data_IF_587469694665
#
_entry.id   IF_587469694665
#
_cell.length_a   1.000
_cell.length_b   1.000
_cell.length_c   1.000
_cell.angle_alpha   90.00
_cell.angle_beta   90.00
_cell.angle_gamma   90.00
#
_symmetry.space_group_name_H-M   'P 1'
#
loop_
_entity.id
_entity.type
_entity.pdbx_description
1 polymer ?
#
# COMPACT_ATOMS: atom_id res chain seq x y z
N UNK A 1 19.62 2.46 11.46
CA UNK A 1 18.95 3.77 11.58
C UNK A 1 19.03 4.11 12.39
N UNK A 2 18.74 5.55 12.80
CA UNK A 2 18.59 6.30 14.34
C UNK A 2 17.57 6.31 14.97
N UNK A 3 16.10 5.74 14.25
CA UNK A 3 14.80 5.60 14.79
C UNK A 3 14.21 4.26 14.80
N UNK A 4 13.78 3.24 15.76
CA UNK A 4 13.31 2.34 15.58
C UNK A 4 12.37 1.92 14.69
N UNK A 5 11.38 3.06 14.30
CA UNK A 5 10.37 3.41 13.64
C UNK A 5 10.55 2.84 12.11
N UNK A 6 11.78 3.18 11.38
CA UNK A 6 12.87 3.00 10.06
C UNK A 6 13.21 1.75 9.76
N UNK A 7 13.15 0.52 10.89
CA UNK A 7 14.04 -0.28 11.03
C UNK A 7 12.89 -1.37 9.64
N UNK A 8 14.13 -1.71 9.03
CA UNK A 8 13.18 -2.56 7.76
C UNK A 8 12.43 -3.39 8.32
N UNK A 9 13.20 -4.74 9.31
CA UNK A 9 12.49 -5.78 9.61
C UNK A 9 11.16 -5.43 10.35
N UNK A 10 11.39 -4.18 10.94
CA UNK A 10 9.67 -3.45 11.94
C UNK A 10 9.01 -3.69 10.77
N UNK A 11 9.49 -2.97 9.82
CA UNK A 11 8.21 -2.61 8.60
C UNK A 11 7.54 -3.64 7.53
N UNK A 12 8.62 -4.73 7.26
CA UNK A 12 7.95 -6.16 6.73
C UNK A 12 7.20 -6.72 8.11
N UNK A 13 7.48 -6.44 9.20
CA UNK A 13 6.59 -7.49 10.04
C UNK A 13 4.54 -6.53 10.40
N UNK A 14 5.30 -5.46 10.08
CA UNK A 14 3.68 -5.13 10.12
C UNK A 14 3.11 -4.49 9.16
N UNK A 15 3.83 -4.78 7.80
CA UNK A 15 2.31 -5.10 6.30
C UNK A 15 2.28 -6.94 6.63
N UNK A 16 3.11 -7.89 7.10
CA UNK A 16 2.24 -9.13 7.61
C UNK A 16 0.86 -9.21 8.26
N UNK A 17 1.26 -8.31 9.62
CA UNK A 17 0.19 -8.25 10.43
C UNK A 17 -0.78 -7.47 9.57
N UNK A 18 -0.99 -6.47 8.79
CA UNK A 18 -1.79 -5.85 7.57
C UNK A 18 -2.60 -7.43 6.57
N UNK A 19 -1.84 -7.69 6.35
CA UNK A 19 -2.12 -9.04 5.54
C UNK A 19 -3.11 -9.63 6.42
N UNK A 20 -2.89 -10.41 7.60
CA UNK A 20 -3.23 -11.05 8.36
C UNK A 20 -4.64 -10.94 8.97
N UNK A 21 -4.60 -9.35 9.31
CA UNK A 21 -5.94 -8.83 9.39
C UNK A 21 -6.46 -8.55 8.14
N UNK A 22 -6.68 -8.32 7.31
CA UNK A 22 -7.35 -8.27 6.23
C UNK A 22 -7.65 -9.52 5.73
N UNK A 23 -6.65 -10.81 5.90
CA UNK A 23 -7.79 -12.39 5.98
C UNK A 23 -8.41 -12.36 6.42
N UNK A 24 -8.43 -12.36 7.69
CA UNK A 24 -9.79 -12.59 9.15
C UNK A 24 -10.79 -11.73 8.62
N UNK A 25 -11.01 -10.74 7.96
CA UNK A 25 -11.58 -10.17 7.74
C UNK A 25 -12.20 -10.02 5.68
N UNK A 26 -12.30 -10.73 5.23
CA UNK A 26 -12.31 -10.54 3.65
C UNK A 26 -13.16 -9.94 2.97
N UNK A 27 -14.27 -10.00 3.64
CA UNK A 27 -15.71 -9.37 3.24
C UNK A 27 -15.72 -8.16 3.30
N UNK A 28 -15.00 -7.44 3.81
CA UNK A 28 -15.26 -5.81 4.07
C UNK A 28 -13.85 -5.13 4.55
N UNK A 29 -12.54 -6.15 4.43
CA UNK A 29 -11.02 -5.39 4.75
C UNK A 29 -10.53 -5.71 3.31
N UNK A 30 -9.92 -4.92 2.71
CA UNK A 30 -8.41 -5.01 1.72
C UNK A 30 -7.41 -4.24 2.29
N UNK A 31 -6.06 -4.75 1.47
CA UNK A 31 -5.11 -4.28 1.60
C UNK A 31 -4.59 -3.80 -0.23
N UNK A 32 -4.19 -2.26 -0.34
CA UNK A 32 -3.66 -1.98 -1.10
C UNK A 32 -1.93 -1.80 -1.41
N UNK A 33 -1.24 -2.97 -1.79
CA UNK A 33 0.29 -3.05 -1.65
C UNK A 33 1.00 -1.83 -2.55
N UNK A 34 1.25 -0.74 -1.71
CA UNK A 34 2.06 0.54 -2.22
C UNK A 34 3.56 -0.15 -2.07
N UNK A 35 4.17 -0.95 -1.32
CA UNK A 35 5.61 -1.51 -1.20
C UNK A 35 5.68 -2.12 -2.70
N UNK A 36 4.96 -2.74 -3.13
CA UNK A 36 4.73 -3.34 -4.74
C UNK A 36 5.98 -2.50 -5.67
N UNK A 37 5.84 -1.22 -5.32
CA UNK A 37 6.36 -0.20 -6.08
C UNK A 37 7.71 0.70 -5.66
N UNK A 38 7.31 0.76 -4.12
CA UNK A 38 8.32 1.64 -3.37
C UNK A 38 9.63 0.98 -2.85
N UNK A 39 9.02 -0.19 -2.30
CA UNK A 39 9.61 -1.52 -1.68
C UNK A 39 10.32 -2.96 -2.53
N UNK A 40 10.46 -3.00 -4.11
CA UNK A 40 10.23 -4.32 -4.81
C UNK A 40 10.88 -5.13 -3.85
N UNK A 41 10.71 -6.60 -3.93
CA UNK A 41 10.86 -8.03 -3.13
C UNK A 41 11.26 -7.67 -1.25
N UNK A 42 10.16 -6.15 -0.99
CA UNK A 42 10.85 -6.03 0.48
C UNK A 42 12.03 -5.19 0.58
N UNK A 43 12.80 -4.73 -0.09
CA UNK A 43 14.07 -3.94 -0.66
C UNK A 43 13.51 -2.38 -0.57
N UNK A 44 13.81 -1.66 0.04
CA UNK A 44 14.23 -0.48 -0.08
C UNK A 44 14.83 0.13 -0.89
N UNK A 45 14.11 1.45 -1.74
CA UNK A 45 14.11 1.91 -2.65
C UNK A 45 14.35 3.33 -2.62
N UNK A 46 16.12 4.44 -2.83
CA UNK A 46 15.83 5.48 -2.79
C UNK A 46 15.30 6.21 -4.19
N UNK A 47 15.52 4.89 -5.29
CA UNK A 47 15.14 5.51 -6.85
C UNK A 47 14.26 4.31 -7.26
N UNK A 48 12.93 4.54 -8.48
CA UNK A 48 12.07 3.98 -9.28
C UNK A 48 12.71 3.98 -10.72
N UNK A 49 12.93 3.47 -11.20
CA UNK A 49 12.87 4.32 -12.95
C UNK A 49 14.20 5.52 -13.21
N UNK A 50 14.80 5.95 -12.36
CA UNK A 50 15.49 7.09 -12.63
C UNK A 50 15.24 8.21 -11.62
N UNK A 51 13.94 8.16 -11.09
CA UNK A 51 13.09 8.98 -10.12
C UNK A 51 13.29 8.84 -8.62
N UNK A 52 13.59 9.77 -7.86
CA UNK A 52 14.35 10.07 -6.56
C UNK A 52 12.97 9.74 -5.86
N UNK A 53 12.65 8.53 -5.51
CA UNK A 53 11.14 8.26 -4.69
C UNK A 53 10.92 8.41 -3.01
N UNK A 54 12.28 8.72 -2.58
CA UNK A 54 12.07 9.21 -1.12
C UNK A 54 12.98 10.93 -0.82
N UNK A 55 12.94 10.98 0.07
CA UNK A 55 13.48 11.88 0.32
C UNK A 55 14.31 11.70 1.00
N UNK A 56 15.84 12.55 1.54
CA UNK A 56 16.95 12.00 1.75
C UNK A 56 16.78 11.33 3.25
N UNK A 57 15.79 11.90 4.28
CA UNK A 57 15.36 10.46 5.38
C UNK A 57 15.08 9.62 5.25
N UNK A 58 14.71 9.05 4.28
CA UNK A 58 14.21 6.98 3.76
C UNK A 58 13.21 7.31 4.19
N UNK A 59 12.53 8.29 4.38
CA UNK A 59 11.09 7.66 5.09
C UNK A 59 9.29 8.42 4.05
N UNK A 60 10.55 9.69 3.76
CA UNK A 60 9.05 10.46 2.94
C UNK A 60 9.24 10.56 1.68
N UNK A 61 7.81 9.94 1.09
CA UNK A 61 7.73 9.78 -0.33
C UNK A 61 8.06 11.68 -1.09
N UNK A 62 8.38 11.33 -1.91
CA UNK A 62 8.69 12.47 -2.66
C UNK A 62 7.55 12.61 -4.28
N UNK A 63 7.43 14.19 -4.30
CA UNK A 63 6.29 14.08 -5.44
C UNK A 63 6.36 12.95 -6.69
N UNK A 64 7.92 12.74 -6.83
CA UNK A 64 7.80 12.03 -8.25
C UNK A 64 7.37 10.55 -7.76
N UNK A 65 7.76 10.11 -6.18
CA UNK A 65 7.09 8.65 -5.59
C UNK A 65 5.71 8.47 -5.69
N UNK A 66 5.19 10.06 -5.03
CA UNK A 66 3.68 9.67 -5.30
C UNK A 66 3.18 9.47 -6.58
N UNK A 67 3.99 10.01 -7.79
CA UNK A 67 3.51 9.88 -9.13
C UNK A 67 3.40 8.53 -9.18
N UNK A 68 4.48 7.64 -8.84
CA UNK A 68 5.00 6.19 -8.96
C UNK A 68 3.94 5.55 -8.04
N UNK A 69 3.43 5.62 -6.93
CA UNK A 69 2.72 5.13 -5.99
C UNK A 69 1.23 5.52 -6.30
N UNK A 70 0.30 6.65 -7.18
CA UNK A 70 -0.83 6.77 -7.72
C UNK A 70 -1.51 5.54 -8.20
N UNK A 71 -0.50 5.24 -9.20
CA UNK A 71 -1.88 4.29 -10.55
C UNK A 71 -1.79 2.75 -9.55
N UNK A 72 -1.15 2.88 -8.64
CA UNK A 72 -1.48 1.29 -7.72
C UNK A 72 -2.48 1.49 -6.42
N UNK A 73 -2.88 2.81 -6.00
CA UNK A 73 -3.40 3.45 -5.25
C UNK A 73 -4.99 3.07 -5.54
N UNK A 74 -4.91 4.24 -7.24
CA UNK A 74 -6.36 4.65 -7.72
C UNK A 74 -6.65 3.31 -8.57
N UNK A 75 -6.00 2.40 -8.99
CA UNK A 75 -6.44 1.14 -9.61
C UNK A 75 -6.98 0.47 -8.73
N UNK A 76 -6.51 0.26 -7.38
CA UNK A 76 -7.12 -0.65 -6.26
C UNK A 76 -8.04 -0.14 -5.68
N UNK A 77 -8.29 1.36 -5.52
CA UNK A 77 -9.35 2.08 -5.07
C UNK A 77 -10.74 1.48 -6.21
N UNK A 78 -10.49 1.78 -7.44
CA UNK A 78 -11.67 1.41 -8.20
C UNK A 78 -12.04 -0.08 -8.11
N UNK A 79 -10.96 -0.93 -8.53
CA UNK A 79 -11.21 -2.07 -8.59
C UNK A 79 -11.96 -2.54 -6.75
N UNK A 80 -11.89 -1.80 -5.94
CA UNK A 80 -12.91 -2.28 -4.57
C UNK A 80 -14.28 -1.48 -4.96
N UNK A 81 -14.59 -0.38 -5.49
CA UNK A 81 -15.81 0.03 -5.89
C UNK A 81 -16.00 -0.89 -6.92
N UNK A 82 -15.91 -1.32 -8.01
CA UNK A 82 -16.22 -1.91 -8.75
C UNK A 82 -17.18 -3.31 -8.28
N UNK A 83 -15.89 -3.90 -7.36
CA UNK A 83 -16.74 -5.10 -6.80
C UNK A 83 -18.07 -4.90 -5.51
N UNK A 84 -17.32 -3.82 -4.81
CA UNK A 84 -19.01 -2.94 -4.04
C UNK A 84 -20.04 -3.08 -4.57
N UNK A 85 -19.81 -2.69 -6.06
CA UNK A 85 -21.12 -2.14 -7.09
C UNK A 85 -21.78 -3.02 -8.08
N UNK A 86 -21.60 -4.51 -7.19
CA UNK A 86 -22.69 -5.34 -7.89
C UNK A 86 -23.68 -5.72 -7.59
N UNK A 87 -24.64 -5.93 -8.23
CA UNK A 87 -26.12 -6.61 -7.89
C UNK A 87 -26.78 -6.64 -6.80
N UNK A 88 -26.08 -6.84 -5.67
CA UNK A 88 -25.84 -7.26 -4.50
C UNK A 88 -26.03 -6.35 -3.14
N UNK A 89 -25.47 -5.46 -3.67
CA UNK A 89 -24.78 -4.49 -3.02
C UNK A 89 -26.91 -3.37 -2.61
N UNK A 90 -27.89 -3.41 -3.41
CA UNK A 90 -29.15 -2.65 -2.96
C UNK A 90 -29.67 -3.12 -2.30
N UNK A 91 -29.92 -3.85 -1.86
CA UNK A 91 -30.49 -5.14 -1.22
C UNK A 91 -30.98 -5.00 0.44
N UNK A 92 -29.96 -4.02 1.00
CA UNK A 92 -30.31 -3.85 2.59
C UNK A 92 -30.67 -2.93 2.58
N UNK A 93 -31.77 -2.19 2.68
CA UNK A 93 -32.55 -0.96 3.94
C UNK A 93 -33.24 -1.76 4.23
N UNK A 94 -33.48 -1.19 5.96
CA UNK A 94 -34.75 -2.43 6.48
C UNK A 94 -36.23 -1.81 6.45
#
# INVERSE_FOLDING_TARGET
NAWPEDDPARVQRFNQLLHQAAARHPSDTAVIDVNRVLCPSGRYQSTVSGKVVRWSDGVHVTAAGAAVVAPVLTNGLLRLADANSGPGAARQSP
#
